data_IF_488922506839
#
_entry.id   IF_488922506839
#
_cell.length_a   1.000
_cell.length_b   1.000
_cell.length_c   1.000
_cell.angle_alpha   90.00
_cell.angle_beta   90.00
_cell.angle_gamma   90.00
#
_symmetry.space_group_name_H-M   'P 1'
#
loop_
_entity.id
_entity.type
_entity.pdbx_description
1 polymer ?
#
# COMPACT_ATOMS: atom_id res chain seq x y z
N UNK A 1 -7.97 52.92 44.96
CA UNK A 1 -7.68 51.67 46.15
C UNK A 1 -8.76 50.41 45.01
N UNK A 2 -7.75 49.39 45.21
CA UNK A 2 -8.40 48.19 44.32
C UNK A 2 -8.64 47.80 43.22
N UNK A 3 -7.95 46.82 42.51
CA UNK A 3 -7.51 45.27 42.98
C UNK A 3 -6.15 44.81 41.73
N UNK A 4 -4.67 44.03 42.68
CA UNK A 4 -4.64 43.76 41.31
C UNK A 4 -4.92 42.06 41.61
N UNK A 5 -4.91 41.63 40.29
CA UNK A 5 -5.25 40.40 40.14
C UNK A 5 -3.88 39.36 39.18
N UNK A 6 -3.54 38.47 39.12
CA UNK A 6 -2.45 37.42 39.04
C UNK A 6 -2.63 37.36 37.85
N UNK A 7 -1.62 37.32 37.01
CA UNK A 7 -1.76 36.88 35.58
C UNK A 7 -1.31 35.41 35.46
N UNK A 8 -2.12 34.94 35.92
CA UNK A 8 -1.73 33.05 35.94
C UNK A 8 -1.88 32.40 34.30
N UNK A 9 -0.73 32.35 34.29
CA UNK A 9 -0.61 31.82 32.62
C UNK A 9 -0.70 30.39 33.01
N UNK A 10 -2.05 30.15 32.14
CA UNK A 10 -2.12 28.79 32.04
C UNK A 10 -1.97 28.54 30.48
N UNK A 11 -0.60 28.28 30.22
CA UNK A 11 -0.23 27.34 29.45
C UNK A 11 -0.72 26.08 28.99
N UNK A 12 -1.84 25.93 28.04
CA UNK A 12 -2.70 25.11 27.35
C UNK A 12 -1.53 24.50 27.09
N UNK A 13 -0.92 23.47 27.39
CA UNK A 13 0.24 22.27 26.80
C UNK A 13 -1.57 21.58 25.43
N UNK A 14 -1.46 22.22 24.32
CA UNK A 14 -1.86 21.26 23.51
C UNK A 14 -1.69 19.89 23.40
N UNK A 15 -2.35 18.82 23.85
CA UNK A 15 -1.80 17.66 23.98
C UNK A 15 -1.75 17.07 22.28
N UNK A 16 -0.73 16.69 21.64
CA UNK A 16 -0.64 16.20 20.45
C UNK A 16 -1.51 16.58 19.39
N UNK A 17 -1.67 17.51 18.22
CA UNK A 17 -1.62 17.13 17.32
C UNK A 17 -1.54 15.98 16.78
N UNK A 18 -2.21 14.76 16.70
CA UNK A 18 -1.94 13.29 16.09
C UNK A 18 -1.76 13.59 14.37
N UNK A 19 -0.54 13.88 14.11
CA UNK A 19 0.20 13.72 12.44
C UNK A 19 -0.45 12.38 12.15
N UNK A 20 -1.56 12.60 11.57
CA UNK A 20 -2.29 11.64 10.42
C UNK A 20 -2.99 12.84 9.43
N UNK A 21 -1.94 13.44 9.08
CA UNK A 21 -2.45 14.03 7.54
C UNK A 21 -1.64 12.79 6.84
N UNK A 22 -1.91 11.55 6.76
CA UNK A 22 -2.28 10.87 5.88
C UNK A 22 -2.58 11.74 4.57
N UNK A 23 -1.94 11.77 3.81
CA UNK A 23 -2.46 12.30 2.47
C UNK A 23 -3.51 11.23 1.83
N UNK A 24 -4.72 11.89 1.92
CA UNK A 24 -6.30 11.06 1.13
C UNK A 24 -5.85 10.51 -0.07
N UNK A 25 -4.69 10.65 -0.86
CA UNK A 25 -4.09 9.46 -2.18
C UNK A 25 -3.15 8.28 -1.53
N UNK A 26 -2.84 8.42 -0.25
CA UNK A 26 -1.89 7.24 0.13
C UNK A 26 -2.54 5.88 0.31
N UNK A 27 -1.98 4.66 -0.01
CA UNK A 27 -3.00 3.50 0.26
C UNK A 27 -2.15 3.54 1.77
N UNK A 28 -3.20 2.83 2.63
CA UNK A 28 -2.88 1.80 4.02
C UNK A 28 -1.40 1.15 3.98
N UNK A 29 -1.22 0.73 2.50
CA UNK A 29 -0.22 -0.49 2.13
C UNK A 29 1.00 -0.04 1.96
N UNK A 30 2.14 0.37 2.86
CA UNK A 30 3.44 0.35 2.69
C UNK A 30 3.54 0.29 1.42
N UNK A 31 3.69 -1.30 0.30
CA UNK A 31 4.10 -1.92 -0.79
C UNK A 31 3.08 -1.53 -1.74
N UNK A 32 2.19 -0.40 -1.55
CA UNK A 32 1.17 -0.11 -2.60
C UNK A 32 1.68 1.23 -3.13
N UNK A 33 2.37 2.21 -1.76
CA UNK A 33 2.49 3.05 -1.91
C UNK A 33 4.24 3.40 -2.40
N UNK A 34 4.79 2.31 -1.76
CA UNK A 34 6.31 2.47 -2.61
C UNK A 34 6.06 1.56 -4.28
N UNK A 35 5.08 0.94 -4.58
CA UNK A 35 4.74 0.92 -5.99
C UNK A 35 4.20 2.23 -6.82
N UNK A 36 3.34 3.08 -6.34
CA UNK A 36 3.20 4.40 -6.90
C UNK A 36 4.28 5.45 -7.30
N UNK A 37 5.93 4.77 -6.39
CA UNK A 37 6.49 5.94 -6.20
C UNK A 37 7.80 5.30 -7.44
N UNK A 38 8.21 4.08 -7.73
CA UNK A 38 8.67 3.34 -8.62
C UNK A 38 7.82 3.23 -10.02
N UNK A 39 6.35 4.09 -10.22
CA UNK A 39 6.04 3.97 -11.68
C UNK A 39 6.61 4.99 -12.66
N UNK A 40 6.77 5.97 -11.46
CA UNK A 40 7.68 7.65 -12.68
C UNK A 40 8.92 7.33 -13.00
N UNK A 41 8.86 7.18 -14.45
CA UNK A 41 10.00 7.15 -15.01
C UNK A 41 11.21 8.43 -14.95
N UNK A 42 12.18 7.96 -13.93
CA UNK A 42 12.82 9.21 -13.69
C UNK A 42 13.25 10.31 -15.14
N UNK A 43 12.88 11.80 -14.39
CA UNK A 43 12.78 12.18 -15.70
C UNK A 43 14.19 12.87 -16.31
N UNK A 44 15.31 12.23 -15.33
CA UNK A 44 16.61 12.20 -15.77
C UNK A 44 17.15 11.69 -16.79
N UNK A 45 16.30 10.18 -17.09
CA UNK A 45 16.29 9.07 -17.99
C UNK A 45 15.90 9.63 -19.63
N UNK A 46 14.33 9.96 -19.23
CA UNK A 46 13.85 10.94 -20.26
C UNK A 46 14.37 11.71 -20.91
N UNK A 47 14.83 12.78 -20.49
CA UNK A 47 15.41 14.21 -20.48
C UNK A 47 16.80 13.21 -21.20
N UNK A 48 17.28 12.37 -21.23
CA UNK A 48 18.82 12.03 -21.71
C UNK A 48 18.80 11.00 -23.32
N UNK A 49 17.30 10.70 -23.49
CA UNK A 49 16.75 10.26 -24.70
C UNK A 49 16.83 10.93 -25.61
N UNK A 50 16.50 11.33 -26.69
CA UNK A 50 16.10 11.78 -28.03
C UNK A 50 14.29 11.07 -28.24
N UNK A 51 14.06 12.09 -29.14
CA UNK A 51 12.19 11.43 -28.69
C UNK A 51 12.25 9.81 -29.69
N UNK A 52 12.82 10.26 -30.77
CA UNK A 52 12.76 9.06 -31.66
C UNK A 52 13.16 7.72 -30.96
N UNK A 53 14.58 8.00 -29.75
CA UNK A 53 14.48 6.82 -29.27
C UNK A 53 13.69 6.34 -28.16
N UNK A 54 12.52 6.94 -27.99
CA UNK A 54 11.57 7.38 -26.91
C UNK A 54 10.44 6.05 -27.58
N UNK A 55 10.45 6.64 -28.77
CA UNK A 55 9.80 6.37 -29.95
C UNK A 55 9.57 5.01 -30.04
N UNK A 56 10.83 4.53 -30.34
CA UNK A 56 11.53 3.09 -30.35
C UNK A 56 11.51 2.21 -29.43
N UNK A 57 11.63 2.68 -28.85
CA UNK A 57 10.93 1.51 -26.65
C UNK A 57 9.67 1.39 -26.65
N UNK A 58 8.89 2.41 -26.80
CA UNK A 58 7.26 2.38 -26.88
C UNK A 58 7.05 1.14 -27.61
N UNK A 59 6.94 1.23 -28.92
CA UNK A 59 6.96 0.51 -30.08
C UNK A 59 7.39 -0.96 -29.89
N UNK A 60 8.85 -1.18 -29.34
CA UNK A 60 9.43 -2.36 -28.77
C UNK A 60 8.16 -3.34 -27.90
N UNK A 61 7.78 -2.29 -26.77
CA UNK A 61 6.92 -2.74 -25.97
C UNK A 61 5.68 -2.94 -26.88
N UNK A 62 5.08 -2.51 -27.37
CA UNK A 62 3.60 -2.63 -28.32
C UNK A 62 3.84 -3.84 -29.37
N UNK A 63 4.91 -3.51 -30.04
CA UNK A 63 5.14 -4.99 -31.04
C UNK A 63 5.87 -6.14 -30.17
N UNK A 64 5.95 -6.48 -28.58
CA UNK A 64 6.18 -7.94 -28.19
C UNK A 64 7.70 -8.15 -29.10
N UNK A 65 8.67 -6.72 -28.52
CA UNK A 65 9.84 -7.15 -28.84
C UNK A 65 10.74 -7.37 -30.20
N UNK A 66 8.98 -7.26 -31.73
CA UNK A 66 10.01 -6.99 -32.87
C UNK A 66 10.32 -5.73 -32.98
N UNK A 67 12.14 -5.95 -33.35
CA UNK A 67 13.16 -4.75 -33.38
C UNK A 67 12.77 -4.34 -34.61
N UNK A 68 12.37 -5.09 -36.39
CA UNK A 68 12.34 -4.44 -37.18
C UNK A 68 11.35 -3.57 -37.50
N UNK A 69 10.17 -3.98 -36.99
CA UNK A 69 8.85 -3.26 -36.97
C UNK A 69 9.18 -1.94 -36.16
N UNK A 70 9.37 -1.87 -34.88
CA UNK A 70 9.48 -1.05 -34.08
C UNK A 70 11.02 0.20 -34.75
N UNK A 71 11.68 -0.44 -35.27
CA UNK A 71 12.74 0.64 -35.60
C UNK A 71 12.40 1.07 -36.87
N UNK A 72 11.25 0.47 -37.80
CA UNK A 72 10.48 1.19 -39.08
C UNK A 72 9.70 1.98 -38.54
N UNK A 73 9.21 2.20 -37.71
CA UNK A 73 7.98 2.89 -36.83
C UNK A 73 8.37 3.93 -36.25
N UNK A 74 9.64 4.23 -35.53
CA UNK A 74 10.68 5.06 -35.10
C UNK A 74 11.99 5.54 -36.32
N UNK A 75 11.31 5.47 -37.47
CA UNK A 75 12.51 6.33 -38.59
C UNK A 75 13.78 5.58 -38.26
N UNK A 76 14.38 4.22 -37.86
CA UNK A 76 15.37 4.09 -37.81
C UNK A 76 15.47 2.59 -38.76
N UNK A 77 16.69 2.10 -38.94
CA UNK A 77 17.50 1.03 -39.82
C UNK A 77 17.23 0.31 -38.64
N UNK A 78 16.74 -1.46 -39.23
CA UNK A 78 17.03 -2.65 -38.20
C UNK A 78 18.21 -2.57 -37.52
N UNK A 79 19.08 -2.70 -38.58
CA UNK A 79 20.82 -2.41 -37.69
C UNK A 79 20.89 -1.37 -36.92
N UNK A 80 20.60 -0.12 -36.72
CA UNK A 80 20.41 0.81 -35.83
C UNK A 80 19.46 0.26 -34.82
N UNK A 81 18.67 -0.42 -35.04
CA UNK A 81 17.33 -0.74 -34.12
C UNK A 81 18.37 -1.49 -33.11
N UNK A 82 19.11 -2.71 -33.56
CA UNK A 82 20.08 -3.77 -33.07
C UNK A 82 20.94 -3.24 -31.99
N UNK A 83 21.67 -1.88 -32.39
CA UNK A 83 22.65 -1.07 -31.53
C UNK A 83 22.15 -0.96 -30.42
N UNK A 84 20.48 0.17 -30.76
CA UNK A 84 20.10 1.08 -29.90
C UNK A 84 19.99 -0.15 -28.61
N UNK A 85 19.63 -1.18 -28.61
CA UNK A 85 19.06 -2.45 -28.01
C UNK A 85 20.51 -2.79 -27.20
N UNK A 86 21.63 -2.63 -27.15
CA UNK A 86 23.13 -2.54 -26.43
C UNK A 86 22.98 -1.47 -25.83
N UNK A 87 22.72 -0.16 -25.75
CA UNK A 87 22.54 0.88 -25.59
C UNK A 87 22.10 0.69 -23.60
N UNK A 88 23.27 0.91 -22.64
CA UNK A 88 21.95 0.99 -21.25
C UNK A 88 21.46 2.00 -21.03
N UNK A 89 21.56 3.16 -21.65
CA UNK A 89 20.14 4.23 -21.40
C UNK A 89 18.97 3.61 -21.79
N UNK A 90 18.79 2.88 -22.77
CA UNK A 90 17.59 2.59 -24.03
C UNK A 90 17.03 1.18 -22.96
N UNK A 91 17.88 0.50 -22.18
CA UNK A 91 17.82 -0.84 -21.33
C UNK A 91 16.74 -0.49 -20.12
N UNK A 92 17.88 0.71 -19.51
CA UNK A 92 16.89 1.06 -18.12
C UNK A 92 15.70 1.82 -18.54
N UNK A 93 15.34 2.37 -19.82
CA UNK A 93 14.19 3.56 -20.43
C UNK A 93 12.93 1.93 -20.31
N UNK A 94 13.75 1.07 -21.21
CA UNK A 94 12.48 -0.01 -21.38
C UNK A 94 12.30 -1.05 -20.21
N UNK A 95 13.23 -1.26 -19.87
CA UNK A 95 12.76 -1.73 -17.89
C UNK A 95 11.87 -0.63 -17.06
N UNK A 96 12.26 0.47 -16.60
CA UNK A 96 11.38 1.45 -16.47
C UNK A 96 10.13 1.66 -16.87
N UNK A 97 9.65 2.30 -18.25
CA UNK A 97 8.56 1.89 -18.93
C UNK A 97 8.05 0.93 -18.60
N UNK A 98 8.28 -0.46 -18.76
CA UNK A 98 7.92 -2.71 -18.48
C UNK A 98 7.46 -2.15 -17.00
N UNK A 99 7.90 -1.58 -16.25
CA UNK A 99 7.32 -1.32 -14.69
C UNK A 99 6.46 -0.50 -14.64
N UNK A 100 6.36 0.46 -15.26
CA UNK A 100 5.23 1.19 -15.10
C UNK A 100 3.97 0.68 -15.71
N UNK A 101 4.55 -0.09 -17.05
CA UNK A 101 3.29 -0.60 -17.53
C UNK A 101 2.26 -2.08 -16.85
N UNK A 102 3.40 -2.69 -16.31
CA UNK A 102 3.34 -3.79 -15.44
C UNK A 102 2.69 -3.20 -14.23
N UNK A 103 2.50 -2.03 -13.76
CA UNK A 103 1.88 -1.49 -11.93
C UNK A 103 0.55 -1.02 -13.04
N UNK A 104 -0.11 -1.38 -13.85
CA UNK A 104 -1.00 -0.76 -14.09
C UNK A 104 -1.80 -2.19 -14.74
N UNK A 105 -1.34 -2.96 -14.70
CA UNK A 105 -2.35 -4.86 -14.35
C UNK A 105 -2.60 -4.49 -12.97
N UNK A 106 -2.31 -4.14 -12.10
CA UNK A 106 -2.74 -4.64 -10.61
C UNK A 106 -3.68 -3.73 -10.42
N UNK A 107 -4.42 -4.09 -9.96
CA UNK A 107 -5.25 -3.07 -8.76
C UNK A 107 -5.16 -2.51 -7.62
N UNK A 108 -5.28 -1.51 -8.02
CA UNK A 108 -4.75 -0.20 -6.93
C UNK A 108 -5.79 -0.08 -5.94
N UNK A 109 -5.22 0.57 -4.77
CA UNK A 109 -6.43 0.87 -3.40
C UNK A 109 -6.80 2.28 -3.82
N UNK A 110 -6.54 2.64 -4.39
CA UNK A 110 -7.42 3.42 -5.08
C UNK A 110 -8.45 3.04 -6.24
N UNK A 111 -8.15 2.41 -7.17
CA UNK A 111 -8.86 1.85 -7.87
C UNK A 111 -9.63 0.81 -7.29
N UNK A 112 -9.48 -0.11 -6.43
CA UNK A 112 -10.16 -1.19 -5.62
C UNK A 112 -11.67 -0.30 -5.02
N UNK A 113 -11.04 1.21 -4.11
CA UNK A 113 -12.22 1.98 -4.42
C UNK A 113 -12.97 2.34 -4.87
N UNK A 114 -12.42 2.79 -6.12
CA UNK A 114 -13.27 3.29 -6.79
C UNK A 114 -14.53 2.10 -7.69
N UNK A 115 -13.57 1.09 -7.63
CA UNK A 115 -14.53 0.24 -8.01
C UNK A 115 -15.54 -0.52 -7.29
N UNK A 116 -15.58 -0.49 -6.01
CA UNK A 116 -16.62 -0.25 -5.43
C UNK A 116 -17.55 0.66 -5.09
N UNK A 117 -16.96 1.59 -5.25
CA UNK A 117 -18.27 2.83 -5.22
C UNK A 117 -19.36 2.98 -6.50
N UNK A 118 -18.02 2.13 -7.95
CA UNK A 118 -19.33 2.08 -9.21
C UNK A 118 -20.21 0.92 -9.37
N UNK A 119 -20.10 -0.12 -8.30
CA UNK A 119 -20.78 -1.10 -7.85
C UNK A 119 -22.20 -0.85 -7.02
N UNK A 120 -21.74 -0.14 -5.69
CA UNK A 120 -22.01 0.06 -4.60
C UNK A 120 -23.12 1.29 -4.96
N UNK A 121 -22.75 2.31 -6.68
CA UNK A 121 -23.90 3.32 -6.80
C UNK A 121 -24.53 2.28 -7.76
N UNK A 122 -24.73 1.01 -8.44
CA UNK A 122 -24.84 0.50 -9.62
C UNK A 122 -25.03 0.97 -10.98
N UNK A 123 -23.50 1.76 -11.13
CA UNK A 123 -22.71 1.96 -12.35
C UNK A 123 -22.35 0.93 -13.14
N UNK A 124 -22.22 -0.22 -12.64
CA UNK A 124 -21.97 -1.63 -13.13
C UNK A 124 -23.01 -2.26 -13.27
N UNK A 125 -22.78 -3.39 -14.56
CA UNK A 125 -23.71 -4.09 -15.24
C UNK A 125 -22.57 -5.54 -14.99
N UNK A 126 -23.69 -6.68 -14.97
CA UNK A 126 -23.04 -8.17 -15.03
C UNK A 126 -24.08 -8.47 -16.27
N UNK A 127 -23.25 -9.66 -16.68
CA UNK A 127 -23.70 -10.70 -18.30
C UNK A 127 -24.37 -11.63 -17.36
N UNK A 128 -25.44 -12.04 -17.56
CA UNK A 128 -26.11 -13.47 -17.09
C UNK A 128 -26.60 -14.08 -18.72
N UNK A 129 -26.31 -15.45 -18.95
CA UNK A 129 -26.42 -15.92 -19.95
C UNK A 129 -28.04 -16.62 -19.05
N UNK A 130 -29.01 -16.61 -19.86
CA UNK A 130 -30.05 -17.22 -19.95
C UNK A 130 -30.07 -18.61 -20.84
N UNK A 131 -29.91 -19.53 -19.72
CA UNK A 131 -30.46 -20.87 -20.39
C UNK A 131 -31.42 -21.20 -21.12
N UNK A 132 -32.62 -20.39 -21.35
CA UNK A 132 -33.63 -20.91 -22.18
C UNK A 132 -33.85 -20.17 -23.39
N UNK A 133 -32.97 -19.51 -23.65
CA UNK A 133 -32.98 -18.80 -25.27
C UNK A 133 -31.32 -18.84 -25.52
N UNK A 134 -30.36 -19.40 -25.20
CA UNK A 134 -28.93 -19.35 -25.05
C UNK A 134 -28.33 -17.93 -25.30
N UNK A 135 -29.00 -16.65 -24.84
CA UNK A 135 -28.42 -15.30 -25.44
C UNK A 135 -27.93 -14.91 -23.80
N UNK A 136 -26.77 -14.22 -24.29
CA UNK A 136 -25.87 -13.33 -22.91
C UNK A 136 -27.18 -11.71 -22.78
N UNK A 137 -27.66 -11.80 -21.96
CA UNK A 137 -28.30 -10.61 -21.05
C UNK A 137 -27.44 -9.63 -19.85
N UNK A 138 -27.48 -8.26 -20.96
CA UNK A 138 -26.87 -7.63 -19.74
C UNK A 138 -27.52 -6.85 -18.55
N UNK A 139 -27.57 -7.11 -17.13
CA UNK A 139 -28.17 -7.35 -16.61
C UNK A 139 -27.81 -6.24 -15.55
N UNK A 140 -28.87 -5.20 -14.73
CA UNK A 140 -28.39 -4.41 -13.72
C UNK A 140 -27.53 -5.47 -12.32
N UNK A 141 -25.96 -4.97 -11.77
CA UNK A 141 -25.66 -4.94 -10.66
C UNK A 141 -26.88 -5.83 -9.30
N UNK A 142 -26.46 -7.32 -9.10
CA UNK A 142 -27.57 -7.71 -7.85
C UNK A 142 -27.49 -6.89 -6.59
N UNK A 143 -28.46 -6.80 -5.93
CA UNK A 143 -28.82 -5.60 -5.22
C UNK A 143 -27.73 -6.65 -3.82
N UNK A 144 -27.43 -8.09 -3.64
CA UNK A 144 -26.09 -8.66 -3.23
C UNK A 144 -25.27 -7.73 -2.95
N UNK A 145 -24.73 -7.82 -4.55
CA UNK A 145 -23.23 -7.07 -4.61
C UNK A 145 -23.36 -5.67 -4.35
N UNK A 146 -24.56 -5.11 -4.40
CA UNK A 146 -24.30 -4.08 -4.20
C UNK A 146 -24.07 -3.55 -2.27
N UNK A 147 -24.61 -4.34 -1.72
CA UNK A 147 -24.47 -4.19 -0.10
C UNK A 147 -23.45 -4.83 0.44
N UNK A 148 -23.00 -6.09 -0.45
CA UNK A 148 -21.50 -6.12 0.16
C UNK A 148 -20.73 -5.18 -0.21
N UNK A 149 -20.46 -4.55 -1.52
CA UNK A 149 -19.94 -3.22 -1.71
C UNK A 149 -19.55 -2.05 -0.55
N UNK A 150 -21.09 -2.32 -0.79
CA UNK A 150 -21.23 -0.70 0.88
C UNK A 150 -20.56 -0.82 1.97
N UNK A 151 -20.78 -2.54 2.35
CA UNK A 151 -20.55 -2.65 3.57
C UNK A 151 -18.85 -2.70 3.53
N UNK A 152 -18.19 -3.34 2.60
CA UNK A 152 -16.90 -3.37 2.24
C UNK A 152 -16.62 -1.60 2.38
N UNK A 153 -16.98 -1.14 1.70
CA UNK A 153 -16.69 0.87 1.73
C UNK A 153 -17.19 1.42 3.01
N UNK A 154 -17.93 1.15 3.75
CA UNK A 154 -18.44 1.27 5.26
C UNK A 154 -17.31 0.78 6.58
N UNK A 155 -16.62 -0.55 6.18
CA UNK A 155 -15.44 -0.72 6.74
C UNK A 155 -14.48 -0.39 7.01
N UNK A 156 -14.01 0.31 5.39
CA UNK A 156 -12.96 1.25 5.27
C UNK A 156 -12.96 2.56 5.91
N UNK A 157 -14.16 3.17 5.72
CA UNK A 157 -14.47 4.39 6.36
C UNK A 157 -14.86 4.69 8.07
N UNK A 158 -14.63 2.98 9.03
CA UNK A 158 -15.00 2.75 10.22
C UNK A 158 -16.02 2.87 10.45
N UNK A 159 -17.24 2.79 9.77
CA UNK A 159 -18.60 3.33 10.11
C UNK A 159 -19.19 1.82 10.25
N UNK A 160 -18.70 0.35 10.00
CA UNK A 160 -18.90 -0.33 10.79
C UNK A 160 -17.56 -1.33 11.16
N UNK A 161 -17.37 -1.65 12.07
CA UNK A 161 -16.24 -2.34 13.29
C UNK A 161 -16.89 -3.64 12.79
N UNK A 162 -16.51 -4.52 12.35
CA UNK A 162 -16.36 -6.33 12.91
C UNK A 162 -15.72 -6.43 14.04
N UNK A 163 -15.40 -5.69 15.41
CA UNK A 163 -15.40 -6.02 16.10
C UNK A 163 -15.19 -5.02 17.07
N UNK A 164 -14.54 -5.96 18.63
CA UNK A 164 -14.86 -4.80 20.12
C UNK A 164 -14.32 -3.60 19.13
N UNK A 165 -15.28 -2.32 19.58
CA UNK A 165 -15.19 -1.15 19.09
C UNK A 165 -13.59 -0.07 20.14
N UNK A 166 -13.50 0.37 19.65
CA UNK A 166 -11.93 0.94 20.45
C UNK A 166 -12.63 2.06 21.96
N UNK A 167 -13.70 2.61 21.88
CA UNK A 167 -14.90 2.50 23.31
C UNK A 167 -15.76 1.32 23.84
N UNK A 168 -15.42 0.25 23.38
CA UNK A 168 -15.85 -1.05 23.97
C UNK A 168 -14.69 -1.72 24.76
N UNK A 169 -13.49 -1.12 23.74
CA UNK A 169 -12.24 -1.70 24.66
C UNK A 169 -11.08 -0.71 25.54
N UNK A 170 -12.03 0.24 25.98
CA UNK A 170 -11.54 1.44 26.89
C UNK A 170 -12.83 1.38 27.80
N UNK A 171 -14.14 0.61 27.44
CA UNK A 171 -14.96 0.17 28.64
C UNK A 171 -15.06 -0.89 29.25
N UNK A 172 -14.46 -1.83 28.49
CA UNK A 172 -13.85 -3.46 28.78
C UNK A 172 -12.42 -2.82 30.03
N UNK A 173 -13.19 -1.70 31.35
CA UNK A 173 -12.77 -1.41 32.12
C UNK A 173 -11.04 -2.06 32.70
N UNK A 174 -10.24 -1.03 32.56
CA UNK A 174 -8.56 -1.84 33.26
C UNK A 174 -9.06 -2.53 33.83
N UNK A 175 -8.30 -3.74 33.79
CA UNK A 175 -8.41 -5.36 34.18
C UNK A 175 -7.42 -4.91 35.34
N UNK A 176 -7.70 -4.61 36.38
CA UNK A 176 -6.93 -4.18 37.67
C UNK A 176 -6.41 -5.64 37.89
N UNK A 177 -4.87 -5.61 37.61
CA UNK A 177 -4.53 -7.67 37.87
C UNK A 177 -4.19 -7.23 39.47
N UNK A 178 -5.24 -7.75 40.58
CA UNK A 178 -4.39 -7.46 42.04
C UNK A 178 -3.63 -8.85 41.78
N UNK A 179 -1.74 -8.97 41.86
CA UNK A 179 -1.32 -9.65 42.21
C UNK A 179 -1.17 -9.79 43.66
N UNK A 180 -1.83 -11.24 44.43
CA UNK A 180 -1.54 -10.90 45.86
C UNK A 180 0.03 -11.86 45.97
N UNK A 181 0.84 -11.58 46.35
CA UNK A 181 1.88 -12.87 46.22
C UNK A 181 1.57 -13.24 47.74
N UNK A 182 1.54 -14.64 48.25
CA UNK A 182 1.62 -14.96 49.23
C UNK A 182 3.28 -15.18 49.94
N UNK A 183 3.91 -14.73 51.20
CA UNK A 183 5.15 -15.17 51.76
C UNK A 183 5.73 -16.48 51.24
N UNK A 184 4.79 -17.49 50.75
CA UNK A 184 5.25 -19.10 49.95
C UNK A 184 5.73 -19.11 48.45
N UNK A 185 5.20 -18.32 47.63
CA UNK A 185 5.49 -17.74 46.33
C UNK A 185 6.72 -17.07 46.28
N UNK A 186 7.26 -16.61 47.10
CA UNK A 186 8.63 -15.60 46.66
C UNK A 186 9.78 -16.72 46.48
N UNK A 187 9.69 -18.33 47.07
CA UNK A 187 10.60 -19.12 46.90
C UNK A 187 10.70 -19.56 45.77
N UNK A 188 9.22 -19.23 44.57
CA UNK A 188 9.28 -19.57 43.30
C UNK A 188 9.83 -18.67 42.27
N UNK A 189 9.40 -17.07 42.89
CA UNK A 189 10.24 -16.36 42.21
C UNK A 189 11.63 -16.19 42.13
N UNK A 190 11.98 -16.55 43.53
CA UNK A 190 13.89 -16.75 43.77
C UNK A 190 14.63 -18.05 42.94
N UNK A 191 13.61 -19.25 42.85
CA UNK A 191 14.36 -19.66 41.75
C UNK A 191 13.99 -19.54 40.64
N UNK A 192 13.39 -18.77 39.96
CA UNK A 192 13.24 -18.62 38.62
C UNK A 192 13.90 -17.76 38.02
N UNK A 193 14.40 -16.58 39.46
CA UNK A 193 15.63 -15.52 38.88
C UNK A 193 16.70 -16.73 38.44
N UNK A 194 16.94 -17.19 39.09
CA UNK A 194 18.19 -18.23 39.17
C UNK A 194 18.27 -19.17 37.88
N UNK A 195 17.38 -19.08 37.39
CA UNK A 195 16.98 -19.51 35.70
C UNK A 195 18.07 -19.22 34.62
N UNK A 196 19.13 -18.79 34.47
CA UNK A 196 19.60 -18.70 33.54
C UNK A 196 19.32 -18.89 32.32
N UNK A 197 18.41 -18.20 31.08
CA UNK A 197 18.41 -19.24 30.37
C UNK A 197 19.51 -19.94 29.42
N UNK A 198 19.39 -20.99 29.60
CA UNK A 198 20.49 -21.98 28.81
C UNK A 198 21.13 -21.37 27.36
N UNK A 199 20.23 -21.07 26.69
CA UNK A 199 20.23 -20.77 25.56
C UNK A 199 20.85 -18.91 25.25
N UNK A 200 21.64 -18.19 26.12
CA UNK A 200 22.56 -17.15 25.87
C UNK A 200 24.06 -17.58 25.80
N UNK A 201 24.49 -17.60 24.75
CA UNK A 201 25.94 -17.71 25.14
C UNK A 201 26.13 -16.09 25.34
N UNK A 202 27.51 -15.95 26.20
CA UNK A 202 27.68 -14.44 26.36
C UNK A 202 28.73 -14.28 25.44
N UNK A 203 28.33 -13.21 24.88
CA UNK A 203 29.86 -12.76 23.33
C UNK A 203 31.19 -12.11 24.64
N UNK A 204 31.03 -12.44 25.58
CA UNK A 204 32.69 -12.20 26.02
C UNK A 204 33.62 -12.81 26.28
N UNK A 205 33.77 -14.29 25.36
CA UNK A 205 34.95 -15.30 25.34
C UNK A 205 35.24 -14.70 23.70
N UNK A 206 35.54 -13.59 23.49
CA UNK A 206 36.89 -13.53 22.54
C UNK A 206 38.12 -13.73 22.92
N UNK A 207 38.38 -14.74 22.54
CA UNK A 207 40.23 -15.00 22.51
C UNK A 207 40.43 -13.88 21.84
N UNK A 208 41.62 -13.38 22.16
CA UNK A 208 42.42 -12.70 21.26
C UNK A 208 43.45 -13.71 20.91
N UNK A 209 43.67 -13.84 19.49
CA UNK A 209 45.16 -13.74 18.86
C UNK A 209 46.28 -13.17 18.39
#
# INVERSE_FOLDING_TARGET
>A
MTQMSNDMNHQVENPQMIEHQQSITASPSKYDNVRMMLTEIPEELTASLSPNKITFVQNLIANNLNVKKSSEDAGFTESYGRKLLKNYTIRQYYTALSNANAFFDIVHHNEALKLASDIARGNTTDEVLNMKTGEVATVKTPTKDKLKAIEMLMKHQRILNDGISKEDLLNMGATVIHVDISEDDESIIQASAKRSRKDVTDESEYIEL
#
